data_IF_570844576554
#
_entry.id   IF_570844576554
#
_cell.length_a   1.000
_cell.length_b   1.000
_cell.length_c   1.000
_cell.angle_alpha   90.00
_cell.angle_beta   90.00
_cell.angle_gamma   90.00
#
_symmetry.space_group_name_H-M   'P 1'
#
loop_
_entity.id
_entity.type
_entity.pdbx_description
1 polymer ?
#
# COMPACT_ATOMS: atom_id res chain seq x y z
N UNK A 1 10.68 37.73 -13.85
CA UNK A 1 9.69 38.40 -14.43
C UNK A 1 9.30 38.58 -15.68
N UNK A 2 9.83 37.55 -16.86
CA UNK A 2 10.38 37.69 -18.51
C UNK A 2 9.28 36.68 -19.23
N UNK A 3 9.46 35.30 -18.31
CA UNK A 3 9.33 33.63 -18.92
C UNK A 3 8.26 33.67 -18.84
N UNK A 4 6.54 34.54 -18.62
CA UNK A 4 5.61 33.54 -18.74
C UNK A 4 4.74 34.47 -19.94
N UNK A 5 5.47 35.67 -19.94
CA UNK A 5 4.56 36.20 -20.99
C UNK A 5 4.55 35.90 -22.61
N UNK A 6 5.45 34.90 -22.94
CA UNK A 6 5.25 34.25 -24.32
C UNK A 6 4.30 33.00 -24.38
N UNK A 7 3.94 32.49 -23.17
CA UNK A 7 3.22 31.07 -22.73
C UNK A 7 2.00 32.27 -23.18
N UNK A 8 1.36 33.29 -22.33
CA UNK A 8 -0.15 33.92 -22.04
C UNK A 8 -0.27 34.82 -23.39
N UNK A 9 0.83 35.31 -23.71
CA UNK A 9 0.33 36.84 -24.45
C UNK A 9 0.24 36.26 -26.30
N UNK A 10 0.89 35.03 -26.37
CA UNK A 10 1.03 34.66 -28.23
C UNK A 10 -0.61 34.20 -28.32
N UNK A 11 -0.95 33.26 -27.55
CA UNK A 11 -3.09 32.53 -27.37
C UNK A 11 -3.64 33.75 -27.43
N UNK A 12 -3.37 34.21 -26.60
CA UNK A 12 -4.02 35.66 -25.81
C UNK A 12 -4.73 36.37 -27.03
N UNK A 13 -3.41 36.57 -27.76
CA UNK A 13 -3.08 37.48 -29.28
C UNK A 13 -3.18 37.76 -30.36
N UNK A 14 -4.16 36.22 -30.61
CA UNK A 14 -4.56 36.28 -32.07
C UNK A 14 -5.76 37.15 -32.47
N UNK A 15 -5.11 38.25 -33.20
CA UNK A 15 -6.32 39.08 -33.34
C UNK A 15 -5.75 40.64 -33.08
N UNK A 16 -4.74 41.17 -32.99
CA UNK A 16 -4.05 42.09 -32.21
C UNK A 16 -3.15 42.15 -33.74
N UNK A 17 -3.13 43.88 -34.08
CA UNK A 17 -1.71 44.38 -35.05
C UNK A 17 -0.98 44.60 -34.14
N UNK A 18 0.14 43.58 -33.58
CA UNK A 18 1.57 44.06 -33.02
C UNK A 18 2.54 44.25 -34.57
N UNK A 19 3.10 44.81 -33.63
CA UNK A 19 4.54 45.24 -34.71
C UNK A 19 5.57 43.90 -34.38
N UNK A 20 6.34 43.61 -35.47
CA UNK A 20 7.14 42.53 -36.42
C UNK A 20 7.75 42.38 -35.01
N UNK A 21 8.61 43.01 -34.51
CA UNK A 21 9.73 42.75 -33.30
C UNK A 21 8.87 41.96 -32.06
N UNK A 22 7.95 42.73 -31.96
CA UNK A 22 7.38 42.38 -30.65
C UNK A 22 6.52 40.45 -30.48
N UNK A 23 6.43 40.31 -31.98
CA UNK A 23 5.79 38.77 -32.14
C UNK A 23 6.85 37.93 -32.20
N UNK A 24 7.92 38.42 -33.21
CA UNK A 24 9.33 37.92 -32.67
C UNK A 24 10.36 37.95 -31.71
N UNK A 25 9.98 38.55 -30.58
CA UNK A 25 10.19 38.50 -28.90
C UNK A 25 9.72 37.60 -28.07
N UNK A 26 8.50 37.47 -28.83
CA UNK A 26 7.06 36.39 -27.78
C UNK A 26 7.89 35.14 -28.30
N UNK A 27 8.14 34.87 -30.05
CA UNK A 27 8.73 33.99 -29.69
C UNK A 27 9.51 33.12 -29.40
N UNK A 28 10.33 33.80 -29.03
CA UNK A 28 11.60 33.18 -28.34
C UNK A 28 11.56 33.45 -26.99
N UNK A 29 10.49 34.09 -26.58
CA UNK A 29 10.19 33.97 -25.38
C UNK A 29 9.79 33.02 -24.75
N UNK A 30 9.25 32.55 -25.82
CA UNK A 30 7.99 31.31 -25.69
C UNK A 30 9.16 29.95 -25.85
N UNK A 31 9.84 29.94 -26.72
CA UNK A 31 10.41 28.43 -27.15
C UNK A 31 11.73 28.62 -26.23
N UNK A 32 12.44 29.81 -25.72
CA UNK A 32 12.84 29.70 -24.21
C UNK A 32 12.51 28.70 -23.12
N UNK A 33 11.08 29.74 -23.11
CA UNK A 33 10.72 28.34 -21.78
C UNK A 33 10.06 27.63 -21.81
N UNK A 34 9.87 27.11 -23.01
CA UNK A 34 9.51 25.60 -22.99
C UNK A 34 10.63 25.18 -23.38
N UNK A 35 11.95 25.47 -23.77
CA UNK A 35 13.04 24.54 -23.07
C UNK A 35 13.59 24.65 -21.59
N UNK A 36 13.26 25.68 -21.34
CA UNK A 36 13.68 25.45 -19.64
C UNK A 36 12.55 24.87 -18.80
N UNK A 37 11.31 24.73 -19.55
CA UNK A 37 10.46 23.82 -18.97
C UNK A 37 10.31 22.31 -18.89
N UNK A 38 10.92 21.95 -20.20
CA UNK A 38 11.38 20.72 -20.52
C UNK A 38 11.81 19.81 -19.46
N UNK A 39 12.91 20.21 -18.64
CA UNK A 39 13.74 19.26 -18.06
C UNK A 39 12.31 19.28 -16.64
N UNK A 40 11.45 20.29 -16.37
CA UNK A 40 10.78 19.94 -15.43
C UNK A 40 9.50 19.09 -15.39
N UNK A 41 8.40 19.18 -16.93
CA UNK A 41 7.96 17.98 -17.41
C UNK A 41 8.24 16.72 -16.95
N UNK A 42 9.74 16.77 -17.74
CA UNK A 42 9.90 15.37 -17.47
C UNK A 42 10.01 14.71 -16.00
N UNK A 43 11.29 15.68 -15.38
CA UNK A 43 11.27 15.36 -13.48
C UNK A 43 9.85 15.28 -13.16
N UNK A 44 8.79 15.92 -13.32
CA UNK A 44 7.10 16.44 -13.08
C UNK A 44 6.69 14.80 -13.28
N UNK A 45 6.89 14.48 -14.27
CA UNK A 45 6.37 12.82 -14.83
C UNK A 45 6.71 11.61 -14.26
N UNK A 46 7.93 11.87 -14.25
CA UNK A 46 8.64 10.73 -13.62
C UNK A 46 8.22 10.80 -11.65
N UNK A 47 7.92 12.71 -11.39
CA UNK A 47 7.20 11.45 -9.92
C UNK A 47 6.22 11.99 -9.61
N UNK A 48 5.09 11.47 -11.18
CA UNK A 48 3.87 11.58 -10.85
C UNK A 48 3.71 9.80 -10.60
N UNK A 49 2.65 9.46 -9.52
CA UNK A 49 2.08 8.59 -8.98
C UNK A 49 1.42 7.44 -10.59
N UNK A 50 1.92 6.19 -10.59
CA UNK A 50 1.75 5.24 -11.54
C UNK A 50 0.14 4.54 -10.82
N UNK A 51 -0.96 4.42 -11.51
CA UNK A 51 -1.63 3.74 -11.25
C UNK A 51 -0.96 1.59 -11.80
N UNK A 52 -1.37 1.33 -10.25
CA UNK A 52 -1.39 -0.10 -10.23
C UNK A 52 -2.33 -1.33 -10.64
N UNK A 53 -3.48 -0.40 -9.90
CA UNK A 53 -4.94 -1.04 -10.01
C UNK A 53 -5.76 -0.37 -10.15
N UNK A 54 -6.87 -0.32 -10.78
CA UNK A 54 -8.22 0.68 -10.55
C UNK A 54 -9.71 0.23 -11.05
N UNK A 55 -10.48 0.58 -10.13
CA UNK A 55 -11.54 0.10 -10.14
C UNK A 55 -12.71 1.43 -10.02
N UNK A 56 -14.02 1.72 -10.92
CA UNK A 56 -14.80 3.02 -10.51
C UNK A 56 -14.84 3.81 -9.81
N UNK A 57 -14.51 3.00 -8.06
CA UNK A 57 -14.61 3.98 -7.01
C UNK A 57 -13.16 3.88 -6.00
N UNK A 58 -12.05 3.06 -6.51
CA UNK A 58 -10.96 2.68 -5.84
C UNK A 58 -10.09 2.87 -6.52
N UNK A 59 -8.62 3.07 -6.56
CA UNK A 59 -7.56 3.07 -7.44
C UNK A 59 -6.49 2.79 -5.94
N UNK A 60 -5.27 1.83 -6.59
CA UNK A 60 -3.95 1.58 -6.10
C UNK A 60 -2.81 2.39 -7.18
N UNK A 61 -2.22 3.31 -6.20
CA UNK A 61 -1.28 3.57 -6.68
C UNK A 61 0.21 3.83 -6.53
N UNK A 62 1.49 3.15 -6.98
CA UNK A 62 2.50 3.56 -5.85
C UNK A 62 3.00 5.45 -6.13
N UNK A 63 4.04 5.53 -5.03
CA UNK A 63 4.62 6.77 -5.91
C UNK A 63 5.96 6.43 -6.09
N UNK A 64 6.12 6.95 -7.38
CA UNK A 64 7.61 7.06 -7.90
C UNK A 64 8.07 8.00 -8.06
N UNK A 65 9.21 7.80 -7.37
CA UNK A 65 9.99 9.10 -7.28
C UNK A 65 11.70 8.89 -6.99
N UNK A 66 12.42 9.60 -7.47
CA UNK A 66 13.71 9.33 -7.75
C UNK A 66 14.28 9.02 -6.35
N UNK A 67 14.03 9.26 -5.07
CA UNK A 67 14.02 8.80 -4.05
C UNK A 67 13.11 8.20 -3.02
N UNK A 68 11.71 7.61 -3.56
CA UNK A 68 10.88 7.26 -2.92
C UNK A 68 11.06 5.61 -2.81
N UNK A 69 10.93 5.25 -1.73
CA UNK A 69 11.10 3.82 -1.47
C UNK A 69 9.49 3.46 -1.78
N UNK A 70 10.07 2.46 -2.55
CA UNK A 70 8.37 1.95 -3.37
C UNK A 70 7.61 1.81 -2.47
N UNK A 71 6.22 2.78 -2.44
CA UNK A 71 5.27 2.13 -2.09
C UNK A 71 3.91 2.30 -2.43
N UNK A 72 2.61 1.28 -2.36
CA UNK A 72 1.33 1.73 -2.70
C UNK A 72 0.72 1.84 -1.46
N UNK A 73 -0.46 2.80 -2.80
CA UNK A 73 -1.79 3.18 -1.65
C UNK A 73 -2.67 2.58 -2.21
N UNK A 74 -3.24 2.19 -1.68
CA UNK A 74 -4.98 1.80 -1.36
C UNK A 74 -6.11 3.47 -1.07
N UNK A 75 -6.65 4.33 -2.35
CA UNK A 75 -7.39 5.01 -2.07
C UNK A 75 -8.42 5.08 -3.27
N UNK A 76 -9.67 5.76 -2.38
CA UNK A 76 -11.07 6.29 -2.98
C UNK A 76 -10.68 7.47 -3.83
N UNK A 77 -11.40 7.58 -4.87
CA UNK A 77 -11.65 7.96 -5.94
C UNK A 77 -12.49 8.97 -4.99
N UNK A 78 -12.38 10.82 -4.76
CA UNK A 78 -13.15 11.71 -4.45
C UNK A 78 -12.98 12.89 -5.34
N UNK A 79 -13.62 13.11 -6.31
CA UNK A 79 -13.81 14.32 -7.18
C UNK A 79 -12.28 14.35 -8.00
N UNK A 80 -11.77 15.47 -7.70
CA UNK A 80 -10.43 15.37 -8.34
C UNK A 80 -9.30 14.74 -8.02
N UNK A 81 -9.72 14.35 -6.02
CA UNK A 81 -8.53 14.07 -5.34
C UNK A 81 -8.71 12.94 -5.07
N UNK A 82 -7.11 11.60 -5.07
CA UNK A 82 -7.89 10.70 -4.31
C UNK A 82 -7.51 10.52 -2.85
N UNK A 83 -8.50 9.88 -2.15
CA UNK A 83 -7.90 9.97 -0.36
C UNK A 83 -7.46 8.46 -0.18
N UNK A 84 -6.32 8.48 0.58
CA UNK A 84 -5.41 7.44 0.35
C UNK A 84 -6.28 6.78 1.91
N UNK A 85 -6.52 5.33 2.02
CA UNK A 85 -7.14 4.62 2.84
C UNK A 85 -6.22 3.39 3.50
N UNK A 86 -5.38 3.25 2.78
CA UNK A 86 -4.38 2.08 3.01
C UNK A 86 -2.64 2.18 2.72
N UNK A 87 -1.99 2.33 3.37
CA UNK A 87 -0.58 1.58 3.22
C UNK A 87 0.16 0.80 2.84
N UNK A 88 0.14 -0.09 1.60
CA UNK A 88 0.49 -1.64 0.99
C UNK A 88 1.79 -2.12 1.42
N UNK A 89 2.54 -1.00 1.79
CA UNK A 89 4.15 -0.92 2.24
C UNK A 89 4.54 -2.56 2.74
N UNK A 90 5.55 -3.24 2.67
CA UNK A 90 6.54 -2.64 1.62
C UNK A 90 5.88 -2.95 0.26
N UNK A 91 5.66 -2.29 -0.65
CA UNK A 91 5.51 -2.87 -2.10
C UNK A 91 6.54 -2.91 -3.75
N UNK A 92 6.52 -3.73 -3.44
CA UNK A 92 8.00 -3.82 -4.49
C UNK A 92 7.33 -3.94 -5.97
N UNK A 93 7.75 -2.64 -6.44
CA UNK A 93 7.20 -1.72 -7.97
C UNK A 93 6.86 -2.58 -9.21
N UNK A 94 5.66 -2.37 -10.46
CA UNK A 94 5.24 -2.15 -11.16
C UNK A 94 4.07 -2.93 -11.15
N UNK A 95 3.39 -2.84 -12.21
CA UNK A 95 1.91 -3.12 -12.17
C UNK A 95 1.14 -4.26 -11.83
N UNK A 96 0.50 -4.41 -11.01
CA UNK A 96 -0.21 -5.76 -10.83
C UNK A 96 -1.09 -6.17 -12.13
N UNK A 97 -0.77 -7.45 -12.04
CA UNK A 97 -1.77 -7.82 -13.39
C UNK A 97 -3.50 -7.86 -12.84
N UNK A 98 -4.30 -7.81 -13.60
CA UNK A 98 -6.05 -7.55 -13.33
C UNK A 98 -6.01 -9.03 -12.42
N UNK A 99 -5.72 -10.13 -12.95
CA UNK A 99 -6.16 -11.12 -11.92
C UNK A 99 -5.65 -11.16 -10.76
N UNK A 100 -4.83 -10.38 -10.44
CA UNK A 100 -3.65 -10.74 -9.42
C UNK A 100 -4.52 -10.28 -8.43
N UNK A 101 -6.06 -9.39 -8.26
CA UNK A 101 -6.46 -8.44 -7.54
C UNK A 101 -8.04 -8.37 -7.40
N UNK A 102 -8.42 -8.03 -6.56
CA UNK A 102 -9.61 -7.49 -6.38
C UNK A 102 -10.36 -6.40 -5.37
N UNK A 103 -11.58 -5.78 -6.18
CA UNK A 103 -11.69 -4.66 -5.81
C UNK A 103 -13.23 -5.31 -4.96
N UNK A 104 -13.82 -6.02 -3.82
CA UNK A 104 -14.97 -6.58 -4.01
C UNK A 104 -15.60 -5.61 -2.72
N UNK A 105 -16.70 -4.76 -3.75
CA UNK A 105 -16.99 -3.90 -2.64
C UNK A 105 -18.91 -4.04 -2.22
N UNK A 106 -18.95 -5.11 -2.40
CA UNK A 106 -20.36 -5.88 -1.98
C UNK A 106 -19.59 -6.09 -0.47
N UNK A 107 -18.94 -6.80 -0.36
CA UNK A 107 -17.94 -7.31 1.01
C UNK A 107 -17.24 -6.36 1.78
N UNK A 108 -17.24 -5.61 0.60
CA UNK A 108 -16.05 -4.14 1.13
C UNK A 108 -14.56 -4.28 1.61
N UNK A 109 -14.17 -5.43 0.96
CA UNK A 109 -12.72 -6.01 1.41
C UNK A 109 -12.06 -6.17 -0.67
N UNK A 110 -10.64 -5.16 -0.08
CA UNK A 110 -9.60 -5.52 -1.00
C UNK A 110 -8.85 -6.90 -1.35
N UNK A 111 -8.72 -7.60 -2.02
CA UNK A 111 -7.56 -8.53 -1.79
C UNK A 111 -6.98 -8.64 -2.83
N UNK A 112 -5.73 -9.00 -2.64
CA UNK A 112 -4.52 -9.36 -3.81
C UNK A 112 -3.51 -10.11 -3.44
N UNK A 113 -3.10 -11.06 -4.81
CA UNK A 113 -1.28 -11.26 -4.39
C UNK A 113 -0.46 -10.96 -5.48
N UNK A 114 0.61 -10.62 -5.35
CA UNK A 114 1.47 -10.21 -6.53
C UNK A 114 2.77 -11.35 -5.92
N UNK A 115 2.31 -12.49 -6.36
CA UNK A 115 3.55 -13.74 -6.43
C UNK A 115 4.63 -13.50 -7.76
N UNK A 116 5.67 -13.65 -7.07
CA UNK A 116 7.25 -13.27 -7.87
C UNK A 116 7.70 -14.89 -8.31
N UNK A 117 7.74 -15.28 -9.34
CA UNK A 117 8.66 -16.72 -9.45
C UNK A 117 10.35 -16.62 -9.21
N UNK A 118 10.39 -15.68 -8.59
CA UNK A 118 11.84 -15.70 -8.14
C UNK A 118 11.93 -15.02 -6.49
N UNK A 119 12.45 -15.85 -5.51
CA UNK A 119 12.21 -15.11 -4.35
C UNK A 119 12.90 -14.36 -4.00
N UNK A 120 13.77 -13.52 -4.44
CA UNK A 120 14.10 -12.38 -4.55
C UNK A 120 13.34 -10.83 -4.81
N UNK A 121 12.66 -10.72 -5.20
CA UNK A 121 11.13 -9.96 -5.68
C UNK A 121 9.89 -9.91 -4.46
N UNK A 122 10.53 -10.36 -3.57
CA UNK A 122 9.46 -10.38 -1.89
C UNK A 122 8.18 -10.92 -2.64
N UNK A 123 7.17 -11.98 -2.61
CA UNK A 123 5.96 -12.25 -3.36
C UNK A 123 4.90 -11.69 -2.13
N UNK A 124 3.72 -10.70 -2.32
CA UNK A 124 3.27 -10.22 -1.50
C UNK A 124 1.61 -9.83 -1.52
N UNK A 125 0.50 -10.37 -0.20
CA UNK A 125 -0.43 -10.63 0.07
C UNK A 125 -0.85 -9.71 0.49
N UNK A 126 -2.61 -8.83 0.09
CA UNK A 126 -2.86 -7.95 0.87
C UNK A 126 -4.35 -8.65 1.01
N UNK A 127 -5.24 -8.29 2.42
CA UNK A 127 -6.39 -8.51 2.70
C UNK A 127 -6.93 -7.51 3.58
N UNK A 128 -7.17 -6.39 3.17
CA UNK A 128 -7.84 -5.52 3.56
C UNK A 128 -9.11 -4.56 3.69
N UNK A 129 -9.92 -3.74 4.83
CA UNK A 129 -11.19 -3.36 4.09
C UNK A 129 -11.20 -2.06 3.35
N UNK A 130 -12.05 -2.00 1.89
CA UNK A 130 -12.25 -0.74 1.58
C UNK A 130 -13.30 0.17 1.93
N UNK A 131 -14.15 -0.96 2.91
CA UNK A 131 -15.30 0.02 3.82
C UNK A 131 -15.24 -0.83 5.23
N UNK A 132 -14.85 -0.19 6.14
CA UNK A 132 -15.06 -0.84 7.70
C UNK A 132 -16.61 -1.06 8.18
N UNK A 133 -17.44 -0.65 7.70
CA UNK A 133 -18.90 -1.15 7.91
C UNK A 133 -18.90 -2.15 7.09
N UNK A 134 -18.79 -2.39 6.02
CA UNK A 134 -19.25 -4.15 5.09
C UNK A 134 -18.05 -4.67 5.47
N UNK A 135 -16.97 -4.03 5.53
CA UNK A 135 -16.10 -5.22 5.99
C UNK A 135 -16.15 -6.31 7.62
N UNK A 136 -16.78 -5.10 8.28
CA UNK A 136 -17.17 -6.00 9.51
C UNK A 136 -18.56 -6.91 9.60
N UNK A 137 -19.47 -6.11 8.83
CA UNK A 137 -20.06 -6.92 8.62
C UNK A 137 -20.06 -8.29 7.96
N UNK A 138 -19.43 -8.48 6.92
CA UNK A 138 -19.07 -9.31 6.67
C UNK A 138 -18.18 -10.12 6.98
N UNK A 139 -17.69 -10.22 7.71
CA UNK A 139 -16.28 -10.75 8.86
C UNK A 139 -16.05 -12.26 8.53
N UNK A 140 -17.54 -13.41 8.47
CA UNK A 140 -17.07 -14.67 8.16
C UNK A 140 -16.81 -14.67 6.87
N UNK A 141 -17.22 -14.34 5.91
CA UNK A 141 -16.30 -14.26 4.62
C UNK A 141 -15.10 -13.99 4.46
N UNK A 142 -14.68 -12.54 5.07
CA UNK A 142 -13.56 -12.09 5.52
C UNK A 142 -12.37 -13.56 5.81
N UNK A 143 -12.83 -14.03 7.41
CA UNK A 143 -12.32 -14.75 7.76
C UNK A 143 -12.09 -16.35 6.67
N UNK A 144 -12.81 -16.39 6.04
CA UNK A 144 -12.82 -17.60 5.19
C UNK A 144 -11.82 -17.43 3.96
N UNK A 145 -11.52 -15.76 3.78
CA UNK A 145 -10.95 -15.85 2.97
C UNK A 145 -9.39 -16.15 2.86
N UNK A 146 -9.36 -15.04 4.02
CA UNK A 146 -8.06 -14.91 5.24
C UNK A 146 -7.24 -16.92 5.34
N UNK A 147 -8.28 -17.53 5.41
CA UNK A 147 -7.94 -18.84 6.31
C UNK A 147 -7.82 -19.18 4.48
N UNK A 148 -8.29 -19.21 3.93
CA UNK A 148 -8.09 -19.92 2.41
C UNK A 148 -6.91 -19.97 1.80
N UNK A 149 -6.71 -18.14 1.78
CA UNK A 149 -5.34 -17.70 1.35
C UNK A 149 -4.09 -18.06 2.21
N UNK A 150 -4.03 -18.25 3.38
CA UNK A 150 -3.09 -18.52 4.34
C UNK A 150 -3.08 -20.33 3.71
N UNK A 151 -4.08 -20.86 3.87
CA UNK A 151 -4.04 -22.63 3.50
C UNK A 151 -3.54 -22.58 2.01
N UNK A 152 -3.54 -21.80 1.04
CA UNK A 152 -2.64 -22.08 0.09
C UNK A 152 -1.40 -21.65 -0.10
N UNK A 153 -1.24 -20.55 0.43
CA UNK A 153 0.13 -19.97 0.38
C UNK A 153 0.58 -19.50 1.77
N UNK A 154 0.49 -20.56 2.92
CA UNK A 154 1.27 -20.33 3.68
C UNK A 154 2.63 -20.56 4.30
N UNK A 155 3.16 -21.28 3.42
CA UNK A 155 4.87 -21.05 3.16
C UNK A 155 5.18 -20.46 2.99
N UNK A 156 5.15 -19.44 1.64
CA UNK A 156 5.01 -18.24 1.12
C UNK A 156 4.86 -17.11 2.24
N UNK A 157 3.52 -16.81 2.59
CA UNK A 157 3.54 -15.80 4.12
C UNK A 157 4.17 -16.15 5.11
N UNK A 158 4.76 -16.98 5.36
CA UNK A 158 5.46 -17.10 6.32
C UNK A 158 6.70 -16.97 6.10
N UNK A 159 7.09 -16.87 4.98
CA UNK A 159 8.66 -16.39 5.00
C UNK A 159 8.53 -15.06 3.94
N UNK A 160 7.65 -14.71 3.12
CA UNK A 160 7.71 -13.03 2.87
C UNK A 160 7.06 -12.58 2.77
N UNK A 161 6.16 -11.25 2.58
CA UNK A 161 5.36 -10.57 3.21
C UNK A 161 4.33 -10.81 2.80
N UNK A 162 3.27 -10.20 3.89
CA UNK A 162 2.01 -10.29 3.70
C UNK A 162 1.29 -9.72 4.83
N UNK A 163 0.11 -8.73 4.29
CA UNK A 163 -0.64 -7.99 5.18
C UNK A 163 -2.21 -8.27 5.90
N UNK A 164 -2.36 -8.35 6.51
CA UNK A 164 -4.00 -8.88 7.04
C UNK A 164 -4.69 -8.14 8.08
N UNK A 165 -5.68 -7.57 7.77
CA UNK A 165 -6.38 -7.12 8.79
C UNK A 165 -7.49 -7.55 9.04
N UNK A 166 -7.59 -8.10 10.81
CA UNK A 166 -8.46 -8.95 11.02
C UNK A 166 -9.63 -8.68 11.39
N UNK A 167 -10.89 -8.85 10.45
CA UNK A 167 -12.17 -8.03 10.60
C UNK A 167 -12.74 -7.76 12.09
N UNK A 168 -12.45 -8.65 13.39
CA UNK A 168 -12.86 -7.86 14.48
C UNK A 168 -11.86 -7.57 15.36
N UNK A 169 -12.22 -5.68 15.29
CA UNK A 169 -10.94 -5.22 15.76
C UNK A 169 -10.46 -4.50 14.73
N UNK A 170 -10.21 -4.84 13.76
CA UNK A 170 -9.33 -4.02 12.35
C UNK A 170 -7.53 -4.56 13.37
N UNK A 171 -7.42 -5.48 13.71
CA UNK A 171 -5.92 -5.59 13.91
C UNK A 171 -4.92 -5.77 12.52
N UNK A 172 -3.83 -4.73 12.35
CA UNK A 172 -3.55 -5.71 11.36
C UNK A 172 -2.63 -6.58 11.90
N UNK A 173 -1.87 -7.46 10.96
CA UNK A 173 -1.30 -8.55 11.03
C UNK A 173 0.08 -8.46 9.69
N UNK A 174 0.80 -8.12 10.05
CA UNK A 174 1.99 -7.91 9.06
C UNK A 174 2.76 -9.11 9.05
N UNK A 175 3.17 -9.87 7.89
CA UNK A 175 4.21 -11.27 8.38
C UNK A 175 5.40 -10.23 7.35
N UNK A 176 6.44 -10.37 7.70
CA UNK A 176 7.87 -10.09 6.83
C UNK A 176 9.06 -11.26 7.56
N UNK A 177 9.12 -12.07 6.85
CA UNK A 177 10.88 -12.98 6.79
C UNK A 177 10.65 -13.33 7.86
N UNK A 178 9.52 -14.32 8.51
CA UNK A 178 9.64 -15.74 9.31
C UNK A 178 9.02 -14.41 10.30
N UNK A 179 8.94 -13.02 10.81
CA UNK A 179 8.55 -12.52 11.59
C UNK A 179 7.00 -11.98 11.35
N UNK A 180 6.11 -12.05 13.09
CA UNK A 180 4.77 -11.09 12.77
C UNK A 180 4.84 -10.53 13.38
N UNK A 181 4.11 -9.49 13.07
CA UNK A 181 3.98 -8.09 13.74
C UNK A 181 2.72 -8.07 13.69
N UNK A 182 1.95 -7.35 14.98
CA UNK A 182 0.46 -7.22 15.39
C UNK A 182 0.72 -6.06 15.60
N UNK A 183 -0.64 -5.15 14.87
CA UNK A 183 -0.32 -3.61 15.90
C UNK A 183 -1.79 -3.40 15.23
N UNK A 184 -2.65 -2.82 16.50
CA UNK A 184 -3.92 -1.92 17.09
C UNK A 184 -3.72 -1.37 18.54
N UNK A 185 -4.59 -1.71 19.48
CA UNK A 185 -4.48 -1.11 20.76
C UNK A 185 -3.60 -1.84 21.47
N UNK A 186 -3.03 -2.68 20.69
CA UNK A 186 -1.18 -3.75 21.07
C UNK A 186 -0.26 -3.47 19.94
N UNK A 187 0.95 -3.07 20.34
CA UNK A 187 2.19 -3.80 19.42
C UNK A 187 3.09 -4.67 20.02
N UNK A 188 3.38 -5.64 18.82
CA UNK A 188 3.83 -7.04 19.61
C UNK A 188 4.28 -7.35 18.44
N UNK A 189 5.42 -8.21 18.49
CA UNK A 189 5.90 -9.14 17.25
C UNK A 189 6.21 -10.78 18.02
N UNK A 190 5.71 -11.69 17.26
CA UNK A 190 6.06 -13.31 17.19
C UNK A 190 7.50 -13.57 16.36
N UNK A 191 7.42 -14.35 16.67
CA UNK A 191 9.53 -14.78 15.81
C UNK A 191 9.08 -16.28 16.08
N UNK A 192 9.18 -16.80 15.35
CA UNK A 192 9.67 -18.30 15.32
C UNK A 192 11.22 -18.41 14.60
N UNK A 193 11.94 -17.88 15.22
CA UNK A 193 12.97 -17.71 14.50
C UNK A 193 13.89 -19.01 15.32
N UNK A 194 13.32 -19.29 16.74
CA UNK A 194 14.04 -20.53 17.45
C UNK A 194 13.48 -21.41 17.09
N UNK A 195 14.26 -22.72 17.43
CA UNK A 195 14.25 -24.15 17.32
C UNK A 195 12.97 -24.72 17.80
N UNK A 196 13.24 -24.29 18.54
CA UNK A 196 12.51 -25.26 20.14
C UNK A 196 11.31 -24.14 20.58
N UNK A 197 10.76 -22.99 20.48
CA UNK A 197 10.18 -21.97 20.90
C UNK A 197 9.79 -21.15 20.19
N UNK A 198 8.81 -19.84 20.12
CA UNK A 198 8.17 -18.69 19.85
C UNK A 198 8.08 -17.64 20.98
N UNK A 199 8.75 -16.91 20.66
CA UNK A 199 8.77 -15.69 21.35
C UNK A 199 7.71 -14.67 20.82
N UNK A 200 7.41 -13.80 21.98
CA UNK A 200 6.43 -12.51 22.08
C UNK A 200 6.83 -11.72 22.26
N UNK A 201 7.19 -10.61 22.04
CA UNK A 201 7.41 -9.31 22.34
C UNK A 201 6.11 -8.68 22.10
N UNK A 202 5.84 -7.88 23.72
CA UNK A 202 5.00 -6.68 23.41
C UNK A 202 5.70 -5.85 23.90
N UNK A 203 5.33 -5.07 23.47
CA UNK A 203 6.28 -3.34 23.03
C UNK A 203 5.32 -2.25 23.82
N UNK A 204 3.75 -2.59 23.09
CA UNK A 204 2.86 -1.96 24.21
C UNK A 204 1.42 -2.83 24.57
N UNK A 205 0.74 -2.25 25.94
CA UNK A 205 0.63 -1.08 26.53
C UNK A 205 2.14 -1.49 27.60
N UNK A 206 2.15 -2.34 27.89
CA UNK A 206 3.33 -2.52 29.02
C UNK A 206 4.40 -3.88 27.71
N UNK A 207 5.95 -3.65 28.07
CA UNK A 207 6.50 -3.88 27.70
C UNK A 207 6.92 -5.39 28.19
N UNK A 208 6.60 -6.46 27.42
CA UNK A 208 6.66 -8.22 28.10
C UNK A 208 7.52 -9.09 27.20
N UNK A 209 8.04 -10.28 27.79
CA UNK A 209 8.60 -10.81 26.81
C UNK A 209 7.54 -12.07 27.52
N UNK A 210 7.09 -13.25 26.15
CA UNK A 210 6.47 -14.01 26.54
C UNK A 210 7.32 -15.25 25.85
N UNK A 211 8.01 -16.45 26.59
CA UNK A 211 8.73 -17.75 25.66
C UNK A 211 7.65 -18.83 25.84
N UNK A 212 7.16 -18.87 24.46
CA UNK A 212 6.50 -20.72 24.22
C UNK A 212 7.14 -21.52 23.88
N UNK A 213 6.46 -22.88 23.78
CA UNK A 213 7.21 -24.00 23.46
C UNK A 213 6.39 -23.95 21.91
N UNK A 214 7.16 -24.76 21.40
CA UNK A 214 6.64 -24.27 19.62
C UNK A 214 5.47 -25.24 19.56
N UNK A 215 5.66 -26.09 20.12
CA UNK A 215 4.41 -27.14 19.82
C UNK A 215 2.83 -26.88 20.51
N UNK A 216 3.04 -25.79 21.05
CA UNK A 216 2.09 -24.93 21.96
C UNK A 216 1.42 -24.10 21.16
N UNK A 217 1.78 -23.84 20.15
CA UNK A 217 1.25 -23.01 19.24
C UNK A 217 0.54 -23.64 18.19
N UNK A 218 -0.55 -23.82 17.83
CA UNK A 218 -1.04 -24.84 16.79
C UNK A 218 -1.00 -24.31 15.10
N UNK A 219 -0.73 -22.71 14.83
CA UNK A 219 -0.95 -22.43 13.58
C UNK A 219 -0.50 -21.31 13.68
N UNK A 220 0.36 -20.69 12.36
CA UNK A 220 0.75 -19.20 12.21
C UNK A 220 -0.28 -18.61 11.31
N UNK A 221 -1.27 -19.19 11.23
CA UNK A 221 -2.62 -18.42 10.52
C UNK A 221 -2.86 -17.24 10.99
N UNK A 222 -3.43 -15.97 10.34
CA UNK A 222 -3.25 -14.89 11.13
C UNK A 222 -4.46 -14.68 12.11
N UNK A 223 -5.68 -15.65 11.66
CA UNK A 223 -6.60 -15.97 12.62
C UNK A 223 -5.99 -16.57 14.13
N UNK A 224 -5.03 -18.03 13.83
CA UNK A 224 -4.71 -18.28 15.49
C UNK A 224 -3.78 -17.06 16.01
N UNK A 225 -2.91 -16.62 15.17
CA UNK A 225 -1.96 -15.46 15.87
C UNK A 225 -2.50 -14.63 16.59
N UNK A 226 -3.65 -14.13 16.00
CA UNK A 226 -4.66 -12.78 16.47
C UNK A 226 -5.03 -12.96 17.79
N UNK A 227 -5.76 -14.95 18.09
CA UNK A 227 -6.46 -15.45 19.00
C UNK A 227 -5.08 -15.84 20.39
N UNK A 228 -4.23 -16.14 20.11
CA UNK A 228 -2.89 -16.84 20.44
C UNK A 228 -2.55 -14.98 21.58
N UNK A 229 -2.25 -14.34 20.62
CA UNK A 229 -2.03 -12.94 21.43
C UNK A 229 -2.91 -12.09 22.34
N UNK A 230 -4.43 -12.23 21.64
CA UNK A 230 -5.67 -11.66 22.65
C UNK A 230 -5.65 -12.88 24.19
N UNK A 231 -5.38 -13.67 24.04
CA UNK A 231 -5.28 -15.05 24.95
C UNK A 231 -4.46 -14.72 25.82
N UNK A 232 -2.86 -13.91 25.48
CA UNK A 232 -1.75 -13.90 26.42
C UNK A 232 -1.73 -12.31 26.73
N UNK A 233 -2.59 -11.70 26.41
CA UNK A 233 -2.89 -10.49 26.59
C UNK A 233 -3.55 -10.27 27.94
N UNK A 234 -4.59 -11.02 27.75
CA UNK A 234 -5.35 -11.72 28.65
C UNK A 234 -5.27 -12.14 30.37
N UNK A 235 -4.03 -12.65 30.00
CA UNK A 235 -2.96 -12.61 31.16
C UNK A 235 -2.02 -12.17 31.73
N UNK A 236 -1.86 -11.23 30.88
CA UNK A 236 -0.72 -9.83 31.30
C UNK A 236 -1.84 -8.73 32.58
N UNK A 237 -3.01 -8.76 32.84
CA UNK A 237 -3.58 -7.86 33.65
C UNK A 237 -3.63 -8.58 35.04
#
# INVERSE_FOLDING_TARGET
MGFILGLVALPLGNGLDKPQFLKWWLRVDFAFTLILALPVFFICSECMPTTIAEDDEYIVYSDNGFFANRNAYLARKSGVLAETIFDLHPYEGGRLKSDNYRFDKERGVFYGSKMYRIRQNGSRMWVIPLDREKYAKNKEYVYHLIDSLYSAHGEWIDNDDATFIIPDGFTRIDYTHGEIRLQDSISCKVSYAASDSVDIYFYYPLSAEIRLPKDSVSSRSPKEVHKLIKKQKGGLR
#
